data_IF_796605471242
#
_entry.id   IF_796605471242
#
_cell.length_a   1.000
_cell.length_b   1.000
_cell.length_c   1.000
_cell.angle_alpha   90.00
_cell.angle_beta   90.00
_cell.angle_gamma   90.00
#
_symmetry.space_group_name_H-M   'P 1'
#
loop_
_entity.id
_entity.type
_entity.pdbx_description
1 polymer ?
#
# COMPACT_ATOMS: atom_id res chain seq x y z
N UNK A 1 7.11 18.59 -4.41
CA UNK A 1 6.30 17.87 -4.62
C UNK A 1 6.59 16.53 -4.99
N UNK A 2 6.33 15.10 -4.57
CA UNK A 2 6.88 14.24 -4.69
C UNK A 2 6.09 13.25 -5.74
N UNK A 3 6.65 13.15 -7.20
CA UNK A 3 6.21 12.04 -7.88
C UNK A 3 5.60 10.90 -7.00
N UNK A 4 4.83 10.15 -7.22
CA UNK A 4 3.80 9.46 -6.88
C UNK A 4 3.87 8.69 -8.01
N UNK A 5 5.06 7.50 -7.77
CA UNK A 5 4.96 6.26 -9.23
C UNK A 5 3.51 5.94 -9.77
N UNK A 6 3.24 5.68 -10.30
CA UNK A 6 2.17 5.07 -10.82
C UNK A 6 2.49 3.65 -11.22
N UNK A 7 1.77 2.86 -11.66
CA UNK A 7 2.48 1.26 -12.22
C UNK A 7 1.89 1.69 -13.93
N UNK A 8 3.05 2.03 -13.98
CA UNK A 8 3.02 2.35 -15.41
C UNK A 8 3.18 1.68 -16.42
N UNK A 9 2.55 0.98 -16.92
CA UNK A 9 2.86 -0.13 -17.59
C UNK A 9 3.17 0.83 -19.35
N UNK A 10 3.96 1.93 -19.13
CA UNK A 10 4.35 2.55 -20.12
C UNK A 10 3.10 3.26 -20.43
N UNK A 11 1.92 3.84 -20.11
CA UNK A 11 1.00 4.63 -20.06
C UNK A 11 0.61 5.91 -19.43
N UNK A 12 0.47 6.55 -19.97
CA UNK A 12 -0.36 8.02 -19.60
C UNK A 12 -0.84 8.11 -18.68
N UNK A 13 -1.46 7.01 -18.15
CA UNK A 13 -2.48 6.76 -17.41
C UNK A 13 -2.31 5.63 -16.02
N UNK A 14 -2.86 5.69 -15.25
CA UNK A 14 -2.65 4.91 -14.21
C UNK A 14 -3.66 3.16 -14.38
N UNK A 15 -2.81 2.37 -14.37
CA UNK A 15 -2.77 1.06 -14.78
C UNK A 15 -3.39 0.11 -13.46
N UNK A 16 -4.32 -0.58 -13.39
CA UNK A 16 -4.69 -1.89 -12.13
C UNK A 16 -3.80 -2.74 -12.22
N UNK A 17 -2.90 -2.91 -10.84
CA UNK A 17 -1.72 -3.59 -11.08
C UNK A 17 -2.67 -5.12 -10.63
N UNK A 18 -1.99 -6.21 -11.44
CA UNK A 18 -2.08 -7.28 -11.10
C UNK A 18 -2.11 -8.03 -9.64
N UNK A 19 -2.20 -8.86 -9.25
CA UNK A 19 -2.39 -9.91 -8.26
C UNK A 19 -0.41 -10.15 -8.02
N UNK A 20 -0.51 -10.21 -8.72
CA UNK A 20 1.48 -10.63 -8.46
C UNK A 20 2.23 -9.63 -8.18
N UNK A 21 1.51 -8.48 -9.15
CA UNK A 21 2.68 -6.91 -9.12
C UNK A 21 2.04 -6.71 -7.51
N UNK A 22 0.83 -6.51 -6.99
CA UNK A 22 0.55 -5.99 -5.80
C UNK A 22 1.16 -7.31 -4.48
N UNK A 23 1.45 -8.30 -4.73
CA UNK A 23 2.47 -9.09 -3.72
C UNK A 23 3.66 -8.65 -3.79
N UNK A 24 4.30 -8.34 -4.62
CA UNK A 24 5.44 -7.79 -4.76
C UNK A 24 6.00 -6.66 -4.06
N UNK A 25 4.70 -5.70 -4.78
CA UNK A 25 4.95 -4.12 -4.12
C UNK A 25 4.88 -4.53 -2.46
N UNK A 26 3.96 -5.20 -1.90
CA UNK A 26 3.83 -5.54 -0.68
C UNK A 26 4.89 -5.90 0.56
N UNK A 27 5.57 -6.73 -0.55
CA UNK A 27 6.93 -7.17 0.33
C UNK A 27 8.05 -6.19 -0.18
N UNK A 28 8.58 -5.45 -1.25
CA UNK A 28 9.26 -3.76 -1.41
C UNK A 28 8.51 -3.09 -0.01
N UNK A 29 7.92 -2.69 0.03
CA UNK A 29 7.06 -1.94 1.16
C UNK A 29 7.55 -2.43 2.66
N UNK A 30 7.44 -3.78 3.02
CA UNK A 30 7.73 -4.22 4.40
C UNK A 30 8.90 -4.08 4.21
N UNK A 31 9.99 -4.35 3.03
CA UNK A 31 11.36 -4.53 3.11
C UNK A 31 11.81 -3.14 3.62
N UNK A 32 11.23 -1.83 2.81
CA UNK A 32 11.44 -0.26 3.44
C UNK A 32 10.78 -0.20 5.14
N UNK A 33 9.64 -0.37 5.50
CA UNK A 33 9.49 -0.34 6.87
C UNK A 33 10.14 -0.65 7.61
N UNK A 34 11.10 -2.12 7.19
CA UNK A 34 12.09 -2.84 7.73
C UNK A 34 13.33 -1.64 8.12
N UNK A 35 13.45 -1.42 6.93
CA UNK A 35 14.83 -0.37 6.62
C UNK A 35 14.66 0.74 7.18
N UNK A 36 13.37 1.07 7.18
CA UNK A 36 13.49 2.82 8.01
C UNK A 36 13.13 2.67 9.42
N UNK A 37 13.09 1.18 9.96
CA UNK A 37 12.91 1.00 11.36
C UNK A 37 11.83 1.52 12.04
N UNK A 38 10.93 1.51 11.40
CA UNK A 38 8.94 1.94 11.60
C UNK A 38 8.67 0.83 11.95
N UNK A 39 7.97 0.88 12.77
CA UNK A 39 6.57 0.39 13.56
C UNK A 39 5.06 -0.04 12.87
N UNK A 40 5.62 0.16 11.48
CA UNK A 40 4.05 0.23 10.52
C UNK A 40 3.50 -1.36 10.48
N UNK A 41 2.51 -1.47 10.75
CA UNK A 41 2.08 -2.79 10.22
C UNK A 41 1.09 -2.20 8.28
N UNK A 42 1.33 -3.28 7.53
CA UNK A 42 0.56 -3.16 6.55
C UNK A 42 -0.40 -3.80 6.34
N UNK A 43 -1.45 -2.80 6.06
CA UNK A 43 -3.26 -3.45 5.81
C UNK A 43 -3.07 -3.68 4.48
N UNK A 44 -3.13 -2.48 3.63
CA UNK A 44 -3.45 -2.82 2.24
C UNK A 44 -2.48 -2.29 1.26
N UNK A 45 -2.36 -2.28 -0.04
CA UNK A 45 -1.88 -2.11 -0.82
C UNK A 45 -2.45 -1.09 -1.60
N UNK A 46 -2.12 -0.16 -2.41
CA UNK A 46 -2.97 1.05 -3.60
C UNK A 46 -2.51 -0.07 -4.87
N UNK A 47 -3.85 -0.50 -5.60
CA UNK A 47 -3.53 -1.00 -7.22
C UNK A 47 -3.56 -0.33 -8.34
N UNK A 48 -3.70 1.40 -7.86
CA UNK A 48 -3.13 2.20 -9.23
C UNK A 48 -1.79 2.88 -8.67
N UNK A 49 -1.34 3.29 -7.48
CA UNK A 49 -0.43 3.93 -7.30
C UNK A 49 0.54 3.24 -7.00
N UNK A 50 1.93 2.97 -6.89
CA UNK A 50 3.00 2.48 -6.34
C UNK A 50 3.29 3.09 -5.19
N UNK A 51 3.48 2.64 -4.52
CA UNK A 51 4.26 3.24 -2.93
C UNK A 51 3.36 3.60 -2.49
N UNK A 52 2.39 3.83 -2.57
CA UNK A 52 0.99 4.16 -1.85
C UNK A 52 0.01 3.06 -0.91
N UNK A 53 0.15 2.97 0.26
CA UNK A 53 -0.76 2.20 1.16
C UNK A 53 -1.27 2.31 2.15
N UNK A 54 -1.81 1.88 2.75
CA UNK A 54 -2.73 1.84 4.05
C UNK A 54 -1.35 1.09 5.02
N UNK A 55 -1.48 1.95 6.06
CA UNK A 55 -0.73 0.88 7.22
C UNK A 55 -1.10 1.52 8.82
N UNK A 56 -0.74 0.95 9.87
CA UNK A 56 -1.73 0.77 11.08
C UNK A 56 -0.40 1.37 12.15
N UNK A 57 -0.59 1.94 12.93
CA UNK A 57 1.19 2.76 13.46
C UNK A 57 0.09 3.53 15.19
N UNK A 58 0.63 3.00 16.59
CA UNK A 58 -0.15 2.88 17.41
C UNK A 58 -1.88 2.72 17.49
N UNK A 59 -2.43 2.22 16.57
CA UNK A 59 -3.53 1.67 16.64
C UNK A 59 -4.26 2.55 15.83
N UNK A 60 -3.69 3.32 15.18
CA UNK A 60 -4.24 4.00 13.94
C UNK A 60 -4.21 3.95 12.72
N UNK A 61 -5.04 3.99 12.03
CA UNK A 61 -5.01 3.79 10.39
C UNK A 61 -4.20 5.20 9.69
N UNK A 62 -3.39 5.07 9.22
CA UNK A 62 -2.88 6.07 8.05
C UNK A 62 -2.61 5.71 6.80
N UNK A 63 -2.89 6.96 5.61
CA UNK A 63 -2.16 6.51 4.39
C UNK A 63 -0.84 6.74 4.39
N UNK A 64 -0.35 6.16 3.80
CA UNK A 64 1.12 5.98 3.88
C UNK A 64 1.83 6.48 2.35
N UNK A 65 3.09 7.46 2.11
CA UNK A 65 4.06 7.24 0.94
C UNK A 65 5.32 6.61 0.85
N UNK A 66 5.77 5.18 0.66
CA UNK A 66 7.06 4.89 0.44
C UNK A 66 7.39 5.89 -0.45
N UNK A 67 9.35 5.92 -0.42
CA UNK A 67 10.16 6.83 -1.16
C UNK A 67 11.33 6.08 -1.13
N UNK A 68 11.17 5.22 -2.08
CA UNK A 68 12.47 4.16 -1.70
C UNK A 68 14.00 5.16 -2.05
N UNK A 69 13.97 5.74 -3.06
CA UNK A 69 15.40 6.75 -3.32
C UNK A 69 15.81 7.62 -1.76
N UNK A 70 14.68 7.63 -1.08
CA UNK A 70 15.30 8.71 0.00
C UNK A 70 15.29 7.50 1.28
N UNK A 71 15.09 6.37 0.70
CA UNK A 71 14.99 5.39 2.31
C UNK A 71 13.43 5.90 2.98
N UNK A 72 12.40 6.25 2.45
CA UNK A 72 11.78 7.19 3.69
C UNK A 72 10.49 6.93 3.37
N UNK A 73 9.43 6.76 4.93
CA UNK A 73 8.00 6.46 4.91
C UNK A 73 7.49 7.74 5.25
N UNK A 74 6.49 8.44 4.62
CA UNK A 74 5.79 9.69 5.02
C UNK A 74 4.07 9.02 5.23
N UNK A 75 4.29 10.09 6.07
CA UNK A 75 2.62 9.28 6.52
C UNK A 75 2.24 10.80 5.94
N UNK A 76 0.58 10.44 5.63
CA UNK A 76 -0.20 11.41 4.05
C UNK A 76 -1.32 11.86 5.47
N UNK A 77 -2.14 11.16 5.48
CA UNK A 77 -3.50 11.50 5.99
C UNK A 77 -4.06 10.20 7.36
N UNK A 78 -4.26 10.60 8.35
CA UNK A 78 -5.43 9.69 9.26
C UNK A 78 -6.41 9.79 9.01
N UNK A 79 -6.51 8.35 9.10
CA UNK A 79 -8.20 8.01 9.16
C UNK A 79 -9.28 7.75 10.21
N UNK A 80 -10.21 8.96 10.41
CA UNK A 80 -10.91 9.27 11.58
C UNK A 80 -12.11 9.14 11.41
N UNK A 81 -12.50 7.88 11.71
CA UNK A 81 -13.96 7.84 12.11
C UNK A 81 -13.99 6.03 12.29
N UNK A 82 -15.70 6.43 13.42
CA UNK A 82 -16.19 5.12 13.92
C UNK A 82 -17.03 4.23 13.51
N UNK A 83 -17.10 3.96 12.01
CA UNK A 83 -17.34 3.24 11.23
C UNK A 83 -16.95 2.95 10.02
N UNK A 84 -16.74 1.22 10.01
CA UNK A 84 -16.23 0.65 8.94
C UNK A 84 -15.47 1.61 8.15
N UNK A 85 -14.33 2.23 8.23
CA UNK A 85 -12.73 2.43 7.42
C UNK A 85 -13.43 3.38 5.63
N UNK A 86 -13.34 4.39 5.99
CA UNK A 86 -13.69 4.90 4.58
C UNK A 86 -12.50 4.71 3.18
N UNK A 87 -11.56 3.68 4.02
CA UNK A 87 -10.36 3.77 2.86
C UNK A 87 -10.53 1.77 2.46
N UNK A 88 -11.85 1.15 3.45
CA UNK A 88 -12.55 -0.35 3.00
C UNK A 88 -13.38 -0.37 1.78
N UNK A 89 -13.79 1.37 1.86
CA UNK A 89 -14.81 1.58 0.55
C UNK A 89 -14.00 2.30 -0.49
N UNK A 90 -12.79 2.24 -0.15
CA UNK A 90 -12.05 3.38 -1.66
C UNK A 90 -11.47 2.11 -2.33
N UNK A 91 -12.16 1.24 -3.26
CA UNK A 91 -12.31 0.57 -4.47
C UNK A 91 -10.70 0.92 -5.07
N UNK A 92 -9.53 1.37 -4.87
CA UNK A 92 -8.29 1.12 -5.42
C UNK A 92 -7.17 0.93 -4.60
N UNK A 93 -7.52 0.35 -3.12
CA UNK A 93 -7.08 -0.62 -2.04
C UNK A 93 -7.27 -1.87 -2.00
N UNK A 94 -6.35 -2.56 -1.45
CA UNK A 94 -6.90 -4.25 -1.55
C UNK A 94 -5.61 -4.60 -0.62
N UNK A 95 -6.68 -5.41 0.25
CA UNK A 95 -6.08 -5.60 1.67
C UNK A 95 -4.75 -6.66 1.97
N UNK A 96 -4.16 -6.80 2.49
CA UNK A 96 -2.86 -8.01 2.19
C UNK A 96 -3.71 -9.27 2.46
N UNK A 97 -4.77 -9.35 3.61
CA UNK A 97 -5.46 -10.72 3.71
C UNK A 97 -5.91 -11.28 2.52
N UNK A 98 -6.72 -10.57 1.47
CA UNK A 98 -7.09 -11.03 0.22
C UNK A 98 -6.05 -11.06 -1.04
N UNK A 99 -5.15 -11.11 -0.81
CA UNK A 99 -4.18 -11.29 -1.80
C UNK A 99 -3.38 -12.23 -1.35
N UNK A 100 -3.33 -12.72 -0.39
CA UNK A 100 -2.30 -13.78 0.41
C UNK A 100 -3.67 -15.27 0.42
N UNK A 101 -4.40 -14.87 0.79
CA UNK A 101 -6.12 -16.24 0.44
C UNK A 101 -6.31 -16.79 -0.86
N UNK A 102 -5.86 -15.74 -1.64
CA UNK A 102 -6.29 -16.56 -3.32
C UNK A 102 -4.55 -17.15 -3.84
N UNK A 103 -3.73 -17.41 -2.96
CA UNK A 103 -2.06 -17.64 -3.29
C UNK A 103 -2.78 -19.38 -3.02
N UNK A 104 -3.30 -19.89 -1.78
CA UNK A 104 -3.83 -21.22 -1.45
C UNK A 104 -4.66 -22.02 -2.34
N UNK A 105 -5.51 -21.29 -3.14
CA UNK A 105 -6.26 -21.66 -4.43
C UNK A 105 -5.28 -22.54 -5.51
N UNK A 106 -4.23 -21.66 -5.60
CA UNK A 106 -3.16 -22.38 -7.02
C UNK A 106 -2.25 -23.36 -7.02
N UNK A 107 -2.15 -24.02 -5.69
CA UNK A 107 -1.84 -25.37 -5.04
C UNK A 107 -2.50 -26.44 -5.06
#
# INVERSE_FOLDING_TARGET
MGILDYFYRGSSYAVTASKPEMLQHAEEIKSLISTCNQDIELIAVNKLYKWSFVGKIEGKLHMFLALPQKAQIRREYAFVGRARDAWEEATNYVKIDELTLGQLELF
#
